data_IF_792557020338
#
_entry.id   IF_792557020338
#
_cell.length_a   1.000
_cell.length_b   1.000
_cell.length_c   1.000
_cell.angle_alpha   90.00
_cell.angle_beta   90.00
_cell.angle_gamma   90.00
#
_symmetry.space_group_name_H-M   'P 1'
#
loop_
_entity.id
_entity.type
_entity.pdbx_description
1 polymer ?
#
# COMPACT_ATOMS: atom_id res chain seq x y z
N UNK A 1 32.36 11.23 27.22
CA UNK A 1 31.45 10.28 27.93
C UNK A 1 31.52 8.84 27.25
N UNK A 2 31.76 7.54 28.27
CA UNK A 2 31.60 6.62 27.43
C UNK A 2 30.05 5.89 27.78
N UNK A 3 29.59 5.68 26.28
CA UNK A 3 28.63 5.52 25.38
C UNK A 3 27.74 4.49 26.03
N UNK A 4 28.52 3.11 26.14
CA UNK A 4 27.95 1.82 26.98
C UNK A 4 28.12 1.47 28.15
N UNK A 5 29.37 2.71 28.82
CA UNK A 5 29.98 1.99 29.96
C UNK A 5 30.44 1.06 30.53
N UNK A 6 31.39 0.54 29.13
CA UNK A 6 32.30 -0.69 29.93
C UNK A 6 33.00 -0.48 30.53
N UNK A 7 33.31 -1.55 31.67
CA UNK A 7 34.70 -1.50 32.52
C UNK A 7 36.00 -1.20 31.16
N UNK A 8 36.61 -0.33 31.26
CA UNK A 8 37.90 -0.15 30.75
C UNK A 8 39.27 -0.45 31.29
N UNK A 9 40.04 -1.22 30.72
CA UNK A 9 41.47 -1.41 31.05
C UNK A 9 42.23 -0.29 31.38
N UNK A 10 42.79 -0.01 32.29
CA UNK A 10 43.77 1.00 32.65
C UNK A 10 45.12 0.93 32.18
N UNK A 11 45.83 1.61 32.12
CA UNK A 11 47.63 1.29 31.41
C UNK A 11 48.24 0.25 32.59
N UNK A 12 48.99 -0.43 32.38
CA UNK A 12 49.93 -1.66 33.23
C UNK A 12 49.05 -2.38 34.09
N UNK A 13 46.99 -2.57 33.98
CA UNK A 13 46.54 -3.48 34.61
C UNK A 13 47.11 -4.44 35.31
N UNK A 14 47.27 -4.74 36.03
CA UNK A 14 47.29 -6.58 36.62
C UNK A 14 45.69 -7.16 35.87
N UNK A 15 45.81 -8.42 35.80
CA UNK A 15 44.68 -8.64 35.75
C UNK A 15 43.61 -7.92 34.59
N UNK A 16 44.24 -7.26 33.71
CA UNK A 16 43.50 -6.84 32.39
C UNK A 16 42.66 -7.84 31.43
N UNK A 17 42.50 -9.52 31.48
CA UNK A 17 41.83 -10.39 31.10
C UNK A 17 40.48 -10.47 31.52
N UNK A 18 40.29 -10.13 33.13
CA UNK A 18 39.00 -9.97 33.79
C UNK A 18 38.37 -8.91 33.30
N UNK A 19 39.07 -7.73 33.15
CA UNK A 19 37.90 -6.72 32.75
C UNK A 19 37.95 -6.42 31.24
N UNK A 20 38.26 -7.29 30.88
CA UNK A 20 37.94 -8.03 29.34
C UNK A 20 36.91 -8.64 28.86
N UNK A 21 37.13 -9.78 30.37
CA UNK A 21 35.39 -10.73 29.86
C UNK A 21 34.70 -9.96 30.63
N UNK A 22 34.67 -9.04 31.27
CA UNK A 22 33.77 -8.70 32.18
C UNK A 22 32.67 -7.44 31.42
N UNK A 23 33.48 -6.60 30.65
CA UNK A 23 32.82 -5.88 28.95
C UNK A 23 32.55 -6.96 28.13
N UNK A 24 32.73 -7.87 27.79
CA UNK A 24 32.54 -8.82 26.90
C UNK A 24 31.31 -9.43 27.49
N UNK A 25 31.18 -9.85 28.51
CA UNK A 25 29.96 -10.39 28.94
C UNK A 25 28.83 -9.12 29.03
N UNK A 26 29.28 -7.95 29.66
CA UNK A 26 28.53 -6.52 29.47
C UNK A 26 27.75 -6.34 27.92
N UNK A 27 28.58 -6.74 26.88
CA UNK A 27 28.04 -6.85 25.70
C UNK A 27 27.21 -7.57 25.23
N UNK A 28 27.58 -8.27 25.52
CA UNK A 28 26.67 -9.91 25.53
C UNK A 28 25.25 -9.71 26.14
N UNK A 29 25.00 -8.97 27.05
CA UNK A 29 23.76 -9.09 28.13
C UNK A 29 23.41 -7.77 27.45
N UNK A 30 23.92 -6.71 26.60
CA UNK A 30 23.26 -5.74 26.11
C UNK A 30 22.54 -5.90 24.87
N UNK A 31 23.21 -6.69 24.00
CA UNK A 31 22.88 -7.23 22.36
C UNK A 31 22.15 -8.31 22.74
N UNK A 32 22.38 -9.60 23.37
CA UNK A 32 21.72 -10.56 23.27
C UNK A 32 20.39 -11.17 24.15
N UNK A 33 20.76 -10.24 25.20
CA UNK A 33 19.55 -10.69 26.50
C UNK A 33 18.57 -9.29 26.99
N UNK A 34 19.18 -7.88 26.47
CA UNK A 34 18.89 -7.12 26.78
C UNK A 34 18.02 -6.35 26.24
N UNK A 35 16.60 -7.31 26.70
CA UNK A 35 15.02 -6.44 26.51
C UNK A 35 14.68 -5.89 27.83
N UNK A 36 14.46 -4.84 27.96
CA UNK A 36 13.08 -4.50 28.66
C UNK A 36 11.49 -3.87 28.33
N UNK A 37 10.71 -4.85 29.26
CA UNK A 37 9.59 -4.28 29.08
C UNK A 37 8.58 -3.03 30.09
N UNK A 38 7.86 -1.97 29.27
CA UNK A 38 7.28 -1.06 29.50
C UNK A 38 5.86 -1.24 29.66
N UNK A 39 4.91 -0.45 30.40
CA UNK A 39 3.53 -0.66 30.61
C UNK A 39 3.26 0.93 30.17
N UNK A 40 2.47 1.09 29.05
CA UNK A 40 1.97 2.56 28.76
C UNK A 40 0.57 2.89 29.19
N UNK A 41 0.36 1.96 30.00
CA UNK A 41 -1.28 2.21 30.23
C UNK A 41 -1.38 3.32 31.36
N UNK A 42 -0.25 4.21 31.83
CA UNK A 42 0.20 5.37 32.41
C UNK A 42 0.24 6.83 31.41
N UNK A 43 0.15 6.43 30.56
CA UNK A 43 0.48 7.48 29.33
C UNK A 43 2.10 7.59 29.32
N UNK A 44 2.65 8.50 29.04
CA UNK A 44 3.89 9.11 28.93
C UNK A 44 4.62 8.64 29.80
N UNK A 45 6.20 8.49 29.59
CA UNK A 45 7.31 7.80 30.96
C UNK A 45 8.72 7.99 30.16
N UNK A 46 9.76 8.30 30.95
CA UNK A 46 10.89 8.22 30.48
C UNK A 46 11.53 6.90 30.79
N UNK A 47 12.83 6.60 30.11
CA UNK A 47 13.40 5.46 29.94
C UNK A 47 14.91 6.11 30.58
N UNK A 48 14.86 5.78 31.39
CA UNK A 48 16.39 5.86 32.30
C UNK A 48 17.49 5.41 31.50
N UNK A 49 18.83 6.77 32.09
CA UNK A 49 20.19 6.10 30.93
C UNK A 49 20.82 4.89 31.31
N UNK A 50 20.39 4.12 32.41
CA UNK A 50 21.03 2.83 33.16
C UNK A 50 20.09 2.07 32.30
N UNK A 51 19.21 1.72 31.99
CA UNK A 51 17.75 1.08 31.03
C UNK A 51 18.24 0.83 29.94
N UNK A 52 18.09 2.17 29.16
CA UNK A 52 18.89 3.01 28.34
C UNK A 52 19.88 1.97 27.33
N UNK A 53 21.10 1.68 28.70
CA UNK A 53 22.40 1.72 28.29
C UNK A 53 22.52 -0.02 28.44
N UNK A 54 21.55 -0.62 29.41
CA UNK A 54 21.43 -2.07 29.46
C UNK A 54 20.81 -2.64 28.73
N UNK A 55 20.04 -2.15 27.67
CA UNK A 55 18.89 -2.98 27.18
C UNK A 55 19.24 -2.04 25.97
N UNK A 56 19.08 -2.97 24.74
CA UNK A 56 19.21 -2.59 23.75
C UNK A 56 17.53 -2.81 23.02
N UNK A 57 17.04 -3.77 23.47
CA UNK A 57 15.65 -3.12 22.98
C UNK A 57 14.32 -3.50 23.83
N UNK A 58 13.68 -2.20 23.49
CA UNK A 58 12.34 -1.88 24.43
C UNK A 58 11.10 -2.36 24.05
N UNK A 59 10.16 -2.93 25.06
CA UNK A 59 8.92 -3.28 24.13
C UNK A 59 8.05 -2.80 24.96
N UNK A 60 6.82 -2.10 24.44
CA UNK A 60 6.10 -1.00 25.32
C UNK A 60 4.71 -1.78 24.46
N UNK A 61 3.98 -2.16 26.02
CA UNK A 61 2.53 -2.93 25.84
C UNK A 61 1.55 -2.20 26.77
N UNK A 62 0.34 -2.92 27.12
CA UNK A 62 -0.68 -2.07 28.34
C UNK A 62 -1.40 -1.52 27.25
N UNK A 63 -2.47 -0.40 27.59
CA UNK A 63 -3.90 -0.09 26.66
C UNK A 63 -3.83 0.94 27.42
N UNK A 64 -2.85 2.18 27.02
CA UNK A 64 -3.28 3.49 26.96
C UNK A 64 -4.85 4.14 26.50
N UNK A 65 -4.65 5.56 26.79
CA UNK A 65 -6.11 5.75 26.19
C UNK A 65 -6.18 6.71 24.82
N UNK A 66 -4.82 6.72 24.63
CA UNK A 66 -4.13 7.51 23.77
C UNK A 66 -2.89 7.68 23.22
N UNK A 67 -2.99 8.30 22.15
CA UNK A 67 -1.13 8.21 22.02
C UNK A 67 -0.30 8.85 23.05
N UNK A 68 1.15 8.37 22.91
CA UNK A 68 2.30 8.09 23.92
C UNK A 68 3.28 8.64 23.66
N UNK A 69 3.91 9.81 24.85
CA UNK A 69 5.56 10.08 24.33
C UNK A 69 6.27 9.13 25.04
N UNK A 70 7.48 8.53 24.97
CA UNK A 70 8.40 7.97 25.60
C UNK A 70 10.07 8.60 25.54
N UNK A 71 9.94 9.31 26.43
CA UNK A 71 11.15 10.02 26.50
C UNK A 71 12.49 9.16 26.28
N UNK A 72 13.16 9.18 25.87
CA UNK A 72 14.92 8.36 25.80
C UNK A 72 16.12 9.48 25.72
N UNK A 73 17.05 8.59 26.46
CA UNK A 73 18.20 9.44 27.23
C UNK A 73 18.97 9.97 25.85
N UNK A 74 19.76 11.27 25.35
CA UNK A 74 20.34 11.91 24.72
C UNK A 74 21.63 10.95 24.24
N UNK A 75 21.77 9.74 24.42
CA UNK A 75 22.74 8.41 23.88
C UNK A 75 22.63 8.61 22.75
N UNK A 76 24.15 8.46 22.08
CA UNK A 76 24.36 7.82 20.35
C UNK A 76 24.17 6.53 21.10
N UNK A 77 23.42 6.10 19.98
CA UNK A 77 23.55 4.74 20.04
C UNK A 77 21.92 4.31 19.20
N UNK A 78 22.14 2.61 18.45
CA UNK A 78 21.27 1.75 18.11
C UNK A 78 20.77 1.61 18.69
N UNK A 79 18.88 1.18 18.61
CA UNK A 79 17.72 0.77 19.62
C UNK A 79 17.02 0.16 18.95
N UNK A 80 16.21 -1.05 19.33
CA UNK A 80 15.01 -1.60 18.84
C UNK A 80 14.17 -1.19 19.55
N UNK A 81 12.53 -0.92 19.08
CA UNK A 81 10.83 -0.61 19.76
C UNK A 81 10.15 -1.36 19.38
N UNK A 82 9.50 -2.33 19.86
CA UNK A 82 8.32 -2.82 19.85
C UNK A 82 7.25 -2.22 20.54
N UNK A 83 6.24 -1.92 19.77
CA UNK A 83 5.08 -1.58 20.05
C UNK A 83 3.30 -2.14 20.31
N UNK A 84 3.64 -2.67 21.52
CA UNK A 84 1.72 -3.37 21.57
C UNK A 84 0.95 -2.93 22.25
N UNK A 85 0.97 -1.79 22.27
CA UNK A 85 -0.03 -1.15 23.39
C UNK A 85 -1.12 -0.75 22.89
N UNK A 86 -1.86 -1.11 21.38
CA UNK A 86 -2.96 -0.33 20.65
C UNK A 86 -2.45 1.07 20.14
N UNK A 87 -2.12 1.64 20.76
CA UNK A 87 -2.13 3.48 20.56
C UNK A 87 -0.77 3.40 19.51
N UNK A 88 -0.30 4.75 19.13
CA UNK A 88 0.83 5.25 18.72
C UNK A 88 1.92 5.83 19.57
N UNK A 89 3.18 5.46 19.66
CA UNK A 89 4.45 5.41 20.54
C UNK A 89 5.22 6.73 20.14
N UNK A 90 5.39 8.11 20.78
CA UNK A 90 6.31 9.11 20.09
C UNK A 90 7.57 8.87 20.55
N UNK A 91 8.97 8.38 19.84
CA UNK A 91 9.76 8.61 20.71
C UNK A 91 10.90 9.29 20.54
N UNK A 92 11.15 10.63 21.86
CA UNK A 92 12.03 11.79 21.73
C UNK A 92 12.77 11.73 22.61
N UNK A 93 13.94 12.66 21.77
CA UNK A 93 14.78 13.04 23.91
C UNK A 93 14.46 14.18 24.20
N UNK A 94 13.52 14.90 23.64
CA UNK A 94 13.08 16.34 23.76
C UNK A 94 13.89 17.93 23.17
N UNK A 95 15.19 16.95 22.16
CA UNK A 95 15.96 18.05 22.29
C UNK A 95 15.84 18.25 20.48
N UNK A 96 15.52 17.28 19.71
CA UNK A 96 15.43 17.48 18.31
C UNK A 96 14.14 16.25 17.75
N UNK A 97 14.74 16.36 16.77
CA UNK A 97 13.50 15.28 15.91
C UNK A 97 13.00 13.99 16.78
N UNK A 98 11.95 13.85 16.75
CA UNK A 98 11.30 12.68 17.65
C UNK A 98 10.39 11.82 15.76
N UNK A 99 10.84 10.22 16.54
CA UNK A 99 10.30 9.01 15.67
C UNK A 99 9.29 8.12 16.05
N UNK A 100 8.13 8.50 15.47
CA UNK A 100 6.29 7.55 15.42
C UNK A 100 6.79 6.18 15.47
N UNK A 101 6.65 5.17 16.22
CA UNK A 101 6.34 3.80 16.31
C UNK A 101 4.75 3.29 16.39
N UNK A 102 4.37 2.96 15.29
CA UNK A 102 2.68 2.37 14.89
C UNK A 102 2.50 1.09 16.34
N UNK A 103 1.19 0.96 16.14
CA UNK A 103 0.92 -0.23 17.07
C UNK A 103 1.17 -1.17 16.07
N UNK A 104 1.65 -1.85 16.70
CA UNK A 104 1.61 -3.46 16.43
C UNK A 104 3.32 -3.89 15.22
N UNK A 105 4.89 -2.51 15.20
CA UNK A 105 5.45 -2.68 14.75
C UNK A 105 6.47 -2.53 15.51
N UNK A 106 7.68 -3.43 14.76
CA UNK A 106 8.93 -3.01 15.55
C UNK A 106 10.13 -2.37 14.79
N UNK A 107 10.46 -1.69 15.18
CA UNK A 107 11.54 -0.49 14.27
C UNK A 107 13.15 -0.28 14.94
N UNK A 108 13.83 -0.92 14.03
CA UNK A 108 16.09 -0.35 14.69
C UNK A 108 15.53 1.12 14.89
N UNK A 109 15.72 1.75 15.06
CA UNK A 109 15.97 3.35 15.31
C UNK A 109 17.38 3.19 15.71
N UNK A 110 18.11 5.20 15.46
CA UNK A 110 19.16 5.46 16.00
C UNK A 110 18.95 6.77 16.63
N UNK A 111 19.80 6.80 17.79
CA UNK A 111 19.47 8.19 18.68
C UNK A 111 20.64 8.82 17.93
N UNK A 112 21.39 10.14 17.78
CA UNK A 112 22.44 10.90 17.67
C UNK A 112 22.72 11.40 18.88
N UNK A 113 22.23 11.55 19.33
CA UNK A 113 22.17 12.83 20.80
C UNK A 113 21.40 13.74 21.24
N UNK A 114 20.67 13.68 19.99
CA UNK A 114 19.72 14.87 20.13
C UNK A 114 18.47 14.78 19.33
N UNK A 115 18.52 13.89 18.07
CA UNK A 115 17.28 13.30 17.40
C UNK A 115 17.07 12.15 17.62
N UNK A 116 15.99 11.31 17.30
CA UNK A 116 15.51 9.73 17.08
C UNK A 116 15.30 9.76 15.62
N UNK A 117 15.79 8.70 14.75
CA UNK A 117 15.72 8.09 13.61
C UNK A 117 15.70 6.93 13.03
N UNK A 118 14.64 6.44 12.40
CA UNK A 118 14.39 4.84 12.09
C UNK A 118 14.94 4.70 10.72
N UNK A 119 15.84 2.98 11.37
CA UNK A 119 16.40 2.83 10.02
C UNK A 119 15.24 2.58 8.83
N UNK A 120 14.90 3.12 8.17
CA UNK A 120 13.75 3.00 6.86
C UNK A 120 14.92 2.41 5.80
N UNK A 121 13.99 1.10 5.54
CA UNK A 121 14.77 1.04 3.95
C UNK A 121 13.90 2.11 3.17
N UNK A 122 15.00 2.62 2.30
CA UNK A 122 14.69 3.41 1.09
C UNK A 122 14.08 2.48 -0.24
N UNK A 123 14.23 1.25 -0.30
CA UNK A 123 13.66 0.45 -1.31
C UNK A 123 12.11 0.67 -0.36
N UNK A 124 11.35 0.61 -1.22
CA UNK A 124 10.12 1.18 -1.24
C UNK A 124 9.43 -0.21 -1.74
N UNK A 125 9.46 -1.50 -0.93
CA UNK A 125 9.10 -2.42 -1.34
C UNK A 125 7.84 -2.79 0.31
N UNK A 126 6.77 -2.30 0.68
CA UNK A 126 5.61 -2.80 1.13
C UNK A 126 5.22 -4.56 0.43
N UNK A 127 5.46 -5.07 1.12
CA UNK A 127 5.12 -6.90 0.76
C UNK A 127 6.14 -7.16 -0.30
N UNK A 128 6.56 -8.30 -0.14
CA UNK A 128 7.52 -9.47 -1.02
C UNK A 128 6.51 -10.10 -1.97
N UNK A 129 5.30 -9.91 -1.88
CA UNK A 129 3.81 -9.93 -3.11
C UNK A 129 4.04 -8.28 -3.46
N UNK A 130 3.72 -8.06 -4.77
CA UNK A 130 2.80 -7.24 -4.99
C UNK A 130 1.76 -7.38 -4.49
N UNK A 131 1.27 -5.87 -3.76
CA UNK A 131 -0.26 -5.72 -3.55
C UNK A 131 -0.89 -5.44 -4.48
N UNK A 132 -1.75 -6.22 -4.56
CA UNK A 132 -2.99 -6.14 -6.37
C UNK A 132 -3.42 -4.92 -5.93
N UNK A 133 -3.23 -4.22 -7.26
CA UNK A 133 -3.71 -3.09 -7.60
C UNK A 133 -4.72 -2.81 -8.63
N UNK A 134 -5.57 -2.01 -8.40
CA UNK A 134 -6.69 -2.53 -10.05
C UNK A 134 -8.48 -2.09 -9.59
N UNK A 135 -8.79 -2.14 -10.51
CA UNK A 135 -10.43 -2.14 -9.89
C UNK A 135 -11.26 -3.13 -10.70
N UNK A 136 -12.93 -3.05 -10.50
CA UNK A 136 -13.67 -4.37 -10.81
C UNK A 136 -15.20 -3.65 -11.30
N UNK A 137 -15.40 -2.98 -12.05
CA UNK A 137 -16.84 -2.88 -11.80
C UNK A 137 -17.77 -3.12 -13.07
N UNK A 138 -19.28 -3.28 -12.15
CA UNK A 138 -20.49 -4.22 -12.61
C UNK A 138 -21.60 -3.25 -12.97
N UNK A 139 -22.65 -3.79 -13.28
CA UNK A 139 -23.93 -2.90 -13.76
C UNK A 139 -25.15 -3.38 -12.67
N UNK A 140 -25.90 -2.59 -12.56
CA UNK A 140 -27.09 -3.00 -11.30
C UNK A 140 -28.25 -2.75 -12.27
N UNK A 141 -27.84 -1.98 -13.19
CA UNK A 141 -29.38 -1.64 -14.75
C UNK A 141 -28.89 -1.98 -15.79
N UNK A 142 -29.81 -2.24 -16.85
CA UNK A 142 -29.20 -2.85 -18.24
C UNK A 142 -28.91 -1.14 -18.78
N UNK A 143 -27.78 -1.50 -19.67
CA UNK A 143 -27.52 -0.27 -20.06
C UNK A 143 -27.59 -0.08 -21.47
N UNK A 144 -27.91 1.24 -22.04
CA UNK A 144 -28.92 1.29 -23.67
C UNK A 144 -27.55 1.59 -24.56
N UNK A 145 -27.86 1.11 -25.30
CA UNK A 145 -26.45 1.13 -26.22
C UNK A 145 -27.04 2.12 -27.83
N UNK A 146 -27.13 3.24 -28.19
CA UNK A 146 -27.76 4.32 -29.50
C UNK A 146 -27.60 3.43 -30.04
N UNK A 147 -28.15 3.63 -31.36
CA UNK A 147 -27.90 3.17 -32.78
C UNK A 147 -26.96 3.64 -33.68
N UNK A 148 -26.06 2.93 -33.82
CA UNK A 148 -24.99 4.00 -34.85
C UNK A 148 -24.52 5.03 -34.29
N UNK A 149 -23.90 5.17 -32.67
CA UNK A 149 -23.01 5.96 -31.88
C UNK A 149 -22.11 4.57 -31.13
N UNK A 150 -20.74 4.99 -30.94
CA UNK A 150 -19.97 4.27 -30.30
C UNK A 150 -20.26 5.35 -28.97
N UNK A 151 -20.58 4.36 -28.20
CA UNK A 151 -21.03 4.98 -26.84
C UNK A 151 -20.37 3.85 -25.52
N UNK A 152 -19.77 4.44 -24.37
CA UNK A 152 -19.01 4.38 -23.08
C UNK A 152 -20.05 4.04 -22.29
N UNK A 153 -19.81 2.74 -21.90
CA UNK A 153 -20.51 2.14 -20.76
C UNK A 153 -20.44 2.40 -19.46
N UNK A 154 -21.67 2.97 -18.96
CA UNK A 154 -21.65 3.37 -17.60
C UNK A 154 -21.68 2.23 -16.22
N UNK A 155 -20.96 2.14 -15.04
CA UNK A 155 -21.19 1.28 -14.49
C UNK A 155 -21.27 1.84 -13.04
N UNK A 156 -22.21 0.79 -12.20
CA UNK A 156 -23.03 1.04 -10.97
C UNK A 156 -22.24 1.28 -9.78
N UNK A 157 -21.23 -0.26 -10.11
CA UNK A 157 -20.84 -0.85 -8.38
C UNK A 157 -19.44 -0.96 -8.48
N UNK A 158 -18.83 -0.27 -7.66
CA UNK A 158 -17.22 -1.42 -7.86
C UNK A 158 -17.22 -2.62 -6.83
N UNK A 159 -16.94 -3.75 -7.60
CA UNK A 159 -16.75 -4.83 -6.89
C UNK A 159 -15.27 -4.59 -5.91
N UNK A 160 -14.64 -4.09 -6.53
CA UNK A 160 -12.67 -3.80 -5.50
C UNK A 160 -12.59 -2.43 -6.51
N UNK A 161 -11.89 -1.47 -5.93
CA UNK A 161 -10.90 -0.75 -5.95
C UNK A 161 -9.84 -0.21 -5.27
N UNK A 162 -8.33 -0.89 -5.67
CA UNK A 162 -7.78 -0.58 -4.01
C UNK A 162 -7.18 0.97 -4.27
N UNK A 163 -6.80 1.50 -5.19
CA UNK A 163 -5.98 2.98 -5.82
C UNK A 163 -7.34 3.82 -6.39
N UNK A 164 -8.22 4.14 -6.04
CA UNK A 164 -9.29 4.86 -6.54
C UNK A 164 -8.99 5.49 -8.24
N UNK A 165 -9.37 3.68 -9.03
CA UNK A 165 -9.60 3.95 -10.44
C UNK A 165 -10.87 4.52 -10.93
N UNK A 166 -12.01 4.11 -9.69
CA UNK A 166 -13.52 4.39 -10.51
C UNK A 166 -13.39 5.79 -9.47
N UNK A 167 -14.05 5.99 -9.99
CA UNK A 167 -14.93 7.58 -9.58
C UNK A 167 -16.50 7.50 -10.05
N UNK A 168 -17.64 7.07 -9.03
CA UNK A 168 -18.89 6.94 -9.40
C UNK A 168 -19.11 8.23 -10.27
N UNK A 169 -18.81 9.23 -9.62
CA UNK A 169 -19.10 10.94 -10.82
C UNK A 169 -18.80 11.22 -12.47
N UNK A 170 -17.85 9.65 -12.54
CA UNK A 170 -17.84 9.17 -13.78
C UNK A 170 -17.68 8.28 -14.22
N UNK A 171 -18.85 7.35 -14.30
CA UNK A 171 -19.09 6.04 -13.95
C UNK A 171 -18.99 5.31 -15.56
N UNK A 172 -18.35 6.39 -16.45
CA UNK A 172 -17.86 5.48 -17.97
C UNK A 172 -16.63 5.40 -17.95
N UNK A 173 -15.39 5.63 -16.74
CA UNK A 173 -13.96 5.38 -17.05
C UNK A 173 -13.52 5.03 -15.85
N UNK A 174 -12.66 4.56 -15.82
CA UNK A 174 -11.32 3.99 -14.91
C UNK A 174 -10.48 5.26 -15.25
N UNK A 175 -9.69 5.69 -13.98
CA UNK A 175 -8.33 6.59 -14.47
C UNK A 175 -7.32 6.20 -13.69
N UNK A 176 -6.30 6.25 -14.37
CA UNK A 176 -5.23 5.85 -13.78
C UNK A 176 -4.48 6.34 -12.84
N UNK A 177 -4.19 6.29 -11.56
CA UNK A 177 -3.31 6.93 -10.48
C UNK A 177 -1.76 7.75 -10.32
N UNK A 178 -1.56 8.16 -9.54
CA UNK A 178 -0.40 7.94 -9.34
C UNK A 178 0.91 6.99 -9.42
N UNK A 179 1.98 7.25 -9.84
CA UNK A 179 2.64 5.68 -9.88
C UNK A 179 2.63 4.25 -10.54
N UNK A 180 1.50 4.47 -11.28
CA UNK A 180 1.13 3.48 -12.53
C UNK A 180 1.79 3.89 -13.64
N UNK A 181 2.75 3.25 -14.31
CA UNK A 181 2.92 2.79 -15.80
C UNK A 181 2.59 1.81 -16.67
N UNK A 182 2.29 1.53 -16.43
CA UNK A 182 1.17 0.04 -17.22
C UNK A 182 0.28 -0.62 -16.80
N UNK A 183 -0.39 -0.82 -17.26
CA UNK A 183 -1.93 -1.66 -17.06
C UNK A 183 -2.51 -2.69 -17.85
N UNK A 184 -3.21 -3.96 -17.63
CA UNK A 184 -3.71 -4.49 -18.51
C UNK A 184 -5.64 -4.26 -18.05
N UNK A 185 -6.55 -3.90 -19.37
CA UNK A 185 -7.69 -4.02 -19.52
C UNK A 185 -8.42 -5.12 -19.92
N UNK A 186 -9.62 -5.27 -19.11
CA UNK A 186 -10.21 -6.56 -19.73
C UNK A 186 -11.87 -6.05 -19.17
N UNK A 187 -12.69 -6.64 -20.22
CA UNK A 187 -14.04 -6.24 -20.20
C UNK A 187 -14.62 -7.88 -21.07
N UNK A 188 -16.74 -7.42 -20.34
CA UNK A 188 -16.98 -8.48 -20.29
C UNK A 188 -18.17 -7.27 -21.00
N UNK A 189 -18.84 -7.86 -21.79
CA UNK A 189 -20.04 -7.04 -22.21
C UNK A 189 -21.35 -8.19 -22.73
N UNK A 190 -22.53 -8.46 -22.14
CA UNK A 190 -23.47 -9.31 -22.53
C UNK A 190 -24.85 -8.73 -23.21
N UNK A 191 -24.82 -8.76 -24.19
CA UNK A 191 -26.09 -8.35 -25.19
C UNK A 191 -27.49 -9.18 -24.40
N UNK A 192 -28.30 -8.16 -24.74
CA UNK A 192 -29.47 -8.74 -23.71
C UNK A 192 -30.64 -9.70 -24.93
N UNK A 193 -30.48 -9.14 -26.23
CA UNK A 193 -31.37 -9.97 -27.62
C UNK A 193 -31.53 -8.90 -28.64
N UNK A 194 -30.88 -9.48 -29.86
CA UNK A 194 -31.37 -9.15 -31.01
C UNK A 194 -30.79 -10.35 -32.37
N UNK A 195 -31.49 -10.44 -33.25
CA UNK A 195 -30.78 -11.08 -34.34
C UNK A 195 -30.47 -10.60 -35.66
N UNK A 196 -30.22 -9.46 -35.60
CA UNK A 196 -29.45 -8.91 -36.66
C UNK A 196 -28.62 -7.64 -36.53
N UNK A 197 -27.57 -7.46 -38.00
CA UNK A 197 -26.40 -6.23 -37.68
C UNK A 197 -25.32 -6.67 -36.72
N UNK A 198 -24.50 -5.59 -36.48
CA UNK A 198 -23.48 -5.69 -36.41
C UNK A 198 -23.25 -5.34 -34.70
N UNK A 199 -22.07 -5.22 -33.72
CA UNK A 199 -22.06 -5.36 -32.57
C UNK A 199 -20.56 -5.45 -32.16
N UNK A 200 -19.72 -4.28 -31.75
CA UNK A 200 -18.69 -4.18 -31.68
C UNK A 200 -18.38 -3.47 -29.88
N UNK A 201 -17.47 -4.20 -29.23
CA UNK A 201 -16.70 -3.85 -28.39
C UNK A 201 -15.44 -3.38 -28.45
N UNK A 202 -14.94 -2.28 -27.55
CA UNK A 202 -13.62 -1.43 -28.38
C UNK A 202 -12.78 -0.86 -26.46
N UNK A 203 -11.99 -0.87 -26.23
CA UNK A 203 -11.64 0.03 -25.16
C UNK A 203 -11.10 1.15 -26.01
N UNK A 204 -11.55 2.41 -25.28
CA UNK A 204 -10.67 3.91 -25.48
C UNK A 204 -9.97 4.32 -24.42
N UNK A 205 -8.86 4.89 -24.88
CA UNK A 205 -8.15 5.97 -24.26
C UNK A 205 -8.21 7.15 -23.84
N UNK A 206 -8.21 7.75 -23.18
CA UNK A 206 -8.73 9.49 -23.27
C UNK A 206 -9.77 9.57 -24.65
N UNK A 207 -10.85 8.95 -24.48
CA UNK A 207 -11.90 9.23 -25.35
C UNK A 207 -11.63 8.72 -26.59
N UNK A 208 -9.93 8.32 -26.90
CA UNK A 208 -10.12 8.20 -28.16
C UNK A 208 -10.16 6.52 -28.60
N UNK A 209 -10.61 6.08 -29.65
CA UNK A 209 -10.08 4.58 -30.21
C UNK A 209 -8.51 4.10 -31.34
N UNK A 210 -7.82 5.22 -30.98
CA UNK A 210 -6.56 5.98 -32.15
C UNK A 210 -5.57 5.27 -31.11
N UNK A 211 -5.45 4.16 -30.58
CA UNK A 211 -3.82 3.84 -29.76
C UNK A 211 -3.60 2.35 -30.13
N UNK A 212 -2.32 2.20 -29.90
CA UNK A 212 -1.52 0.79 -29.72
C UNK A 212 -1.89 0.15 -28.51
N UNK A 213 -2.10 -1.09 -28.97
CA UNK A 213 -2.44 -2.59 -27.99
C UNK A 213 -3.90 -2.40 -27.77
N UNK A 214 -5.13 -1.85 -28.72
CA UNK A 214 -6.23 -1.47 -28.50
C UNK A 214 -7.11 -2.88 -28.55
N UNK A 215 -7.39 -3.55 -28.05
CA UNK A 215 -8.46 -4.21 -27.34
C UNK A 215 -9.67 -4.14 -28.40
N UNK A 216 -10.20 -4.89 -29.58
CA UNK A 216 -11.05 -4.66 -30.46
C UNK A 216 -11.99 -5.98 -30.68
N UNK A 217 -13.19 -6.17 -30.72
CA UNK A 217 -14.00 -7.29 -31.02
C UNK A 217 -15.40 -6.70 -32.14
N UNK A 218 -15.30 -7.51 -33.12
CA UNK A 218 -16.46 -7.19 -34.15
C UNK A 218 -17.72 -8.58 -34.04
N UNK A 219 -18.59 -8.83 -33.94
CA UNK A 219 -19.38 -9.76 -34.48
C UNK A 219 -20.72 -9.80 -34.81
N UNK A 220 -21.10 -10.63 -35.47
CA UNK A 220 -22.53 -10.80 -36.30
C UNK A 220 -23.34 -10.49 -34.70
N UNK A 221 -24.92 -9.82 -34.75
CA UNK A 221 -25.48 -10.00 -33.51
C UNK A 221 -25.75 -11.11 -33.43
N UNK A 222 -26.13 -11.47 -32.08
CA UNK A 222 -26.60 -12.51 -32.04
C UNK A 222 -27.27 -12.46 -30.55
N UNK A 223 -28.25 -13.53 -30.10
CA UNK A 223 -28.93 -13.41 -28.73
C UNK A 223 -28.12 -13.96 -28.15
N UNK A 224 -28.45 -12.98 -26.75
CA UNK A 224 -27.21 -13.18 -25.68
C UNK A 224 -26.16 -12.98 -26.13
N UNK A 225 -25.27 -12.64 -27.11
CA UNK A 225 -23.78 -12.29 -27.33
C UNK A 225 -22.87 -12.34 -26.22
N UNK A 226 -21.77 -12.80 -25.98
CA UNK A 226 -21.22 -12.42 -24.90
C UNK A 226 -20.00 -11.70 -25.48
N UNK A 227 -19.20 -10.78 -25.65
CA UNK A 227 -18.38 -10.26 -25.73
C UNK A 227 -17.40 -9.98 -24.82
N UNK A 228 -15.90 -10.64 -24.97
CA UNK A 228 -14.88 -10.62 -24.30
C UNK A 228 -13.29 -9.96 -24.99
N UNK A 229 -13.18 -8.72 -24.20
CA UNK A 229 -12.23 -8.28 -24.46
C UNK A 229 -10.90 -8.55 -23.39
N UNK A 230 -9.54 -8.39 -23.55
CA UNK A 230 -8.28 -8.47 -23.09
C UNK A 230 -7.22 -7.28 -23.77
N UNK A 231 -6.52 -6.58 -23.25
CA UNK A 231 -5.48 -5.78 -23.30
C UNK A 231 -4.13 -6.55 -23.48
N UNK A 232 -3.10 -6.40 -23.86
CA UNK A 232 -1.84 -6.01 -24.03
C UNK A 232 -1.27 -5.28 -22.64
N UNK A 233 -0.40 -5.22 -21.99
CA UNK A 233 0.27 -4.58 -21.22
C UNK A 233 0.29 -3.34 -21.95
N UNK A 234 -0.26 -1.90 -21.28
CA UNK A 234 -0.83 -0.85 -21.95
C UNK A 234 0.66 -0.14 -20.99
N UNK A 235 1.27 0.82 -21.77
CA UNK A 235 1.79 2.20 -21.41
C UNK A 235 0.92 3.27 -20.67
N UNK A 236 1.14 4.07 -19.78
CA UNK A 236 0.03 4.59 -18.77
C UNK A 236 0.82 5.58 -18.15
N UNK A 237 0.43 6.92 -18.17
CA UNK A 237 1.01 8.28 -17.18
C UNK A 237 -0.14 8.15 -16.34
N UNK A 238 0.05 8.60 -15.46
CA UNK A 238 -1.19 9.07 -14.25
C UNK A 238 -2.15 10.30 -14.76
N UNK A 239 -3.25 9.92 -14.44
CA UNK A 239 -4.69 10.67 -15.44
C UNK A 239 -5.30 10.45 -16.53
N UNK A 240 -4.39 9.43 -17.61
CA UNK A 240 -5.22 8.57 -18.69
C UNK A 240 -6.58 8.08 -17.40
N UNK A 241 -7.34 7.83 -19.09
CA UNK A 241 -8.67 7.68 -18.73
C UNK A 241 -8.99 6.47 -20.03
N UNK A 242 -9.61 5.08 -19.34
CA UNK A 242 -9.41 4.12 -20.05
C UNK A 242 -11.47 3.71 -19.99
N UNK A 243 -11.71 3.30 -21.22
CA UNK A 243 -13.50 3.16 -21.02
C UNK A 243 -13.40 2.02 -21.61
N UNK A 244 -14.61 1.35 -21.42
CA UNK A 244 -15.35 -0.03 -22.10
C UNK A 244 -16.38 1.02 -23.25
N UNK A 245 -16.02 0.56 -24.29
CA UNK A 245 -16.91 0.89 -25.35
C UNK A 245 -17.99 0.13 -26.34
N UNK A 246 -19.14 0.79 -26.80
CA UNK A 246 -19.89 -0.27 -27.73
C UNK A 246 -20.15 0.54 -28.78
N UNK A 247 -20.27 -0.14 -29.98
CA UNK A 247 -21.01 -0.05 -31.08
C UNK A 247 -22.61 -0.70 -31.42
N UNK A 248 -23.54 -0.67 -31.91
CA UNK A 248 -24.16 -1.58 -33.21
C UNK A 248 -25.31 -0.90 -34.13
N UNK A 249 -25.74 -1.54 -34.92
CA UNK A 249 -26.15 -0.64 -36.08
C UNK A 249 -27.83 -0.93 -36.37
N UNK A 250 -28.77 -1.41 -35.46
CA UNK A 250 -29.85 -2.53 -35.59
C UNK A 250 -31.38 -1.06 -36.14
N UNK A 251 -31.33 -0.09 -36.48
CA UNK A 251 -31.83 0.72 -36.16
C UNK A 251 -32.79 1.41 -35.36
N UNK A 252 -32.38 0.67 -34.03
CA UNK A 252 -32.91 1.15 -32.60
C UNK A 252 -31.89 0.70 -31.80
N UNK A 253 -32.26 1.53 -30.56
CA UNK A 253 -31.60 1.16 -28.87
C UNK A 253 -31.49 -0.41 -28.63
N UNK A 254 -30.62 -0.69 -28.05
CA UNK A 254 -29.84 -2.04 -27.73
C UNK A 254 -29.62 -1.86 -26.52
N UNK A 255 -29.23 -3.24 -25.50
CA UNK A 255 -28.69 -2.70 -24.40
C UNK A 255 -27.58 -3.92 -24.04
N UNK A 256 -26.81 -3.88 -23.14
CA UNK A 256 -25.81 -4.45 -22.21
C UNK A 256 -27.03 -5.05 -21.26
N UNK A 257 -27.14 -6.29 -20.61
CA UNK A 257 -27.44 -7.16 -19.60
C UNK A 257 -26.86 -6.97 -18.67
N UNK A 258 -27.02 -6.13 -17.58
CA UNK A 258 -26.59 -5.98 -16.28
C UNK A 258 -26.07 -7.25 -15.22
N UNK A 259 -25.66 -7.39 -14.30
CA UNK A 259 -25.30 -8.50 -13.61
C UNK A 259 -23.54 -8.65 -13.40
N UNK A 260 -23.34 -10.11 -12.91
CA UNK A 260 -22.30 -10.28 -13.28
C UNK A 260 -21.54 -11.04 -14.90
N UNK A 261 -22.54 -10.77 -15.56
CA UNK A 261 -22.24 -11.18 -16.71
C UNK A 261 -21.60 -10.01 -17.92
N UNK A 262 -21.80 -8.89 -17.11
CA UNK A 262 -21.33 -7.17 -17.87
C UNK A 262 -20.41 -6.91 -16.67
N UNK A 263 -19.33 -6.73 -16.96
CA UNK A 263 -18.04 -5.92 -15.89
C UNK A 263 -16.82 -5.16 -17.48
N UNK A 264 -16.39 -4.67 -16.17
CA UNK A 264 -15.08 -4.07 -16.69
C UNK A 264 -14.25 -3.37 -15.51
N UNK A 265 -12.57 -3.98 -15.57
CA UNK A 265 -11.53 -3.82 -14.81
C UNK A 265 -10.44 -3.65 -15.37
N UNK A 266 -9.81 -3.18 -14.72
CA UNK A 266 -8.14 -2.63 -14.85
C UNK A 266 -7.64 -3.07 -14.11
N UNK A 267 -5.82 -3.72 -14.31
CA UNK A 267 -4.95 -3.89 -13.39
C UNK A 267 -3.85 -3.35 -13.46
N UNK A 268 -2.89 -2.76 -12.56
CA UNK A 268 -1.70 -2.51 -12.54
C UNK A 268 -0.93 -3.30 -12.55
N UNK A 269 0.42 -3.53 -13.68
CA UNK A 269 1.77 -4.41 -13.59
C UNK A 269 2.67 -3.99 -13.55
N UNK A 270 3.39 -3.99 -12.44
CA UNK A 270 4.67 -3.70 -12.12
C UNK A 270 4.86 -2.91 -11.07
#
# INVERSE_FOLDING_TARGET
MVLLNLPQIAENQASAYITSNDADAALENALCEGKLDYDGSLGDFPISEIEFQKNWFHRVSGTPSSALTVTIPALKRPFMVQNLCGETITLTTSLGDSFPVLSGENRLLYCDGIGVYGLTDTSTTSSIVPAFSGALVSMTSNFTIPHDAVTSVDWDASSYDTDTYFDGANPGRFTVPLGVSKIILRGQLRWLSNLSDTREALFLKNGSATYTGRAYSSHAAQSKLIMNLTSPALDVVPGDYFELASYQNTGADQYAEYGDSSWFSIQAIG
#
